data_IF_116680647769
#
_entry.id   IF_116680647769
#
_cell.length_a   1.000
_cell.length_b   1.000
_cell.length_c   1.000
_cell.angle_alpha   90.00
_cell.angle_beta   90.00
_cell.angle_gamma   90.00
#
_symmetry.space_group_name_H-M   'P 1'
#
loop_
_entity.id
_entity.type
_entity.pdbx_description
1 polymer ?
#
# COMPACT_ATOMS: atom_id res chain seq x y z
N UNK A 1 14.51 -14.22 -29.03
CA UNK A 1 14.13 -13.05 -28.40
C UNK A 1 13.01 -13.37 -27.37
N UNK A 2 13.19 -13.42 -26.32
CA UNK A 2 11.99 -13.62 -25.55
C UNK A 2 11.16 -12.40 -25.59
N UNK A 3 9.89 -12.71 -26.16
CA UNK A 3 8.29 -11.80 -26.09
C UNK A 3 8.15 -11.12 -24.68
N UNK A 4 8.60 -10.04 -24.40
CA UNK A 4 8.31 -9.74 -23.17
C UNK A 4 6.72 -9.19 -22.94
N UNK A 5 6.03 -9.79 -22.67
CA UNK A 5 4.59 -10.02 -22.75
C UNK A 5 4.19 -8.65 -22.05
N UNK A 6 4.03 -7.54 -22.39
CA UNK A 6 3.45 -5.83 -21.40
C UNK A 6 2.43 -6.99 -20.46
N UNK A 7 2.90 -6.47 -19.50
CA UNK A 7 1.55 -6.31 -18.26
C UNK A 7 0.48 -5.87 -18.87
N UNK A 8 -0.80 -6.91 -18.45
CA UNK A 8 -2.08 -6.03 -18.92
C UNK A 8 -2.67 -5.25 -18.10
N UNK A 9 -3.76 -4.55 -18.16
CA UNK A 9 -4.48 -3.52 -17.54
C UNK A 9 -4.61 -3.96 -15.98
N UNK A 10 -4.86 -4.94 -16.32
CA UNK A 10 -5.34 -5.83 -14.62
C UNK A 10 -4.32 -5.91 -14.02
N UNK A 11 -3.36 -6.61 -14.68
CA UNK A 11 -1.74 -6.93 -13.53
C UNK A 11 -1.04 -5.48 -13.16
N UNK A 12 -1.27 -4.50 -13.97
CA UNK A 12 -0.57 -3.30 -13.80
C UNK A 12 -1.72 -2.46 -12.27
N UNK A 13 -2.70 -2.87 -12.39
CA UNK A 13 -4.03 -2.43 -11.39
C UNK A 13 -3.83 -3.18 -10.19
N UNK A 14 -3.47 -4.49 -10.23
CA UNK A 14 -3.45 -5.40 -8.98
C UNK A 14 -1.92 -4.80 -8.52
N UNK A 15 -0.60 -4.41 -9.31
CA UNK A 15 0.30 -4.15 -8.88
C UNK A 15 0.23 -3.02 -8.53
N UNK A 16 -0.50 -2.04 -8.78
CA UNK A 16 -0.59 -0.56 -8.09
C UNK A 16 -1.29 -0.79 -7.03
N UNK A 17 -2.13 -1.54 -6.35
CA UNK A 17 -2.99 -1.69 -5.03
C UNK A 17 -1.87 -2.49 -3.74
N UNK A 18 -1.20 -3.07 -4.63
CA UNK A 18 0.07 -4.29 -3.99
C UNK A 18 0.83 -2.95 -3.30
N UNK A 19 1.13 -1.91 -3.76
CA UNK A 19 1.96 -0.85 -2.84
C UNK A 19 1.35 -0.01 -1.55
N UNK A 20 0.12 0.11 -1.20
CA UNK A 20 -0.44 0.39 -0.48
C UNK A 20 -0.54 -0.66 0.35
N UNK A 21 -0.81 -1.39 0.37
CA UNK A 21 -1.41 -2.74 1.11
C UNK A 21 0.44 -3.04 1.37
N UNK A 22 1.35 -3.05 0.90
CA UNK A 22 2.94 -3.09 1.23
C UNK A 22 3.63 -1.97 2.43
N UNK A 23 2.96 -1.02 2.01
CA UNK A 23 3.14 0.37 2.92
C UNK A 23 2.27 0.10 4.36
N UNK A 24 0.94 -0.73 4.25
CA UNK A 24 0.70 -0.96 5.67
C UNK A 24 0.93 -2.06 6.67
N UNK A 25 1.79 -3.06 5.65
CA UNK A 25 2.28 -4.21 6.15
C UNK A 25 3.55 -3.65 6.65
N UNK A 26 4.42 -2.33 6.46
CA UNK A 26 5.86 -2.13 6.79
C UNK A 26 6.07 -0.96 7.71
N UNK A 27 4.52 -0.50 8.03
CA UNK A 27 4.15 0.77 9.01
C UNK A 27 3.94 -0.27 9.97
N UNK A 28 2.85 -1.10 10.03
CA UNK A 28 2.37 -2.01 11.09
C UNK A 28 3.64 -2.55 11.89
N UNK A 29 5.17 -2.66 11.05
CA UNK A 29 6.48 -3.30 11.26
C UNK A 29 6.94 -2.55 11.78
N UNK A 30 7.16 -1.09 11.36
CA UNK A 30 7.52 0.03 12.30
C UNK A 30 7.02 0.10 13.28
N UNK A 31 5.68 0.50 13.47
CA UNK A 31 4.97 0.26 14.88
C UNK A 31 5.84 -0.81 16.00
N UNK A 32 5.60 -1.93 15.68
CA UNK A 32 6.56 -2.80 16.62
C UNK A 32 7.66 -2.26 17.14
N UNK A 33 8.72 -2.40 16.14
CA UNK A 33 10.00 -2.17 16.37
C UNK A 33 10.19 -0.48 17.39
N UNK A 34 9.45 0.51 16.69
CA UNK A 34 9.40 1.87 17.71
C UNK A 34 8.94 1.72 19.16
N UNK A 35 7.84 0.56 19.13
CA UNK A 35 7.60 0.04 20.81
C UNK A 35 8.53 -0.81 21.91
N UNK A 36 9.43 -1.24 20.77
CA UNK A 36 9.92 -2.20 21.46
C UNK A 36 11.44 -2.33 21.43
N UNK A 37 11.83 -0.85 20.70
CA UNK A 37 12.81 0.13 21.04
C UNK A 37 13.21 1.57 21.90
N UNK A 38 11.64 2.22 22.34
CA UNK A 38 11.43 3.15 22.70
C UNK A 38 11.37 4.13 21.84
N UNK A 39 11.73 4.20 20.46
CA UNK A 39 11.93 5.26 19.71
C UNK A 39 10.84 6.35 19.74
N UNK A 40 11.11 7.31 19.18
CA UNK A 40 9.81 8.54 19.66
C UNK A 40 8.65 8.31 19.48
N UNK A 41 7.36 8.28 20.55
CA UNK A 41 6.35 8.55 20.03
C UNK A 41 5.55 8.64 18.75
N UNK A 42 6.21 10.16 18.16
CA UNK A 42 6.02 10.45 17.36
C UNK A 42 5.58 10.05 15.82
N UNK A 43 6.69 8.66 16.03
CA UNK A 43 6.75 8.09 15.03
C UNK A 43 5.45 7.07 14.91
N UNK A 44 4.70 7.09 15.59
CA UNK A 44 4.13 5.79 16.47
C UNK A 44 2.73 6.70 15.61
N UNK A 45 2.79 8.00 15.82
CA UNK A 45 1.42 8.83 15.06
C UNK A 45 1.81 8.67 13.56
N UNK A 46 2.87 9.52 13.08
CA UNK A 46 3.51 9.28 11.70
C UNK A 46 3.09 7.66 11.13
N UNK A 47 3.25 6.63 11.35
CA UNK A 47 3.05 5.27 11.07
C UNK A 47 1.94 4.80 11.24
N UNK A 48 0.99 5.15 11.94
CA UNK A 48 -0.78 5.23 11.85
C UNK A 48 -1.33 6.17 10.98
N UNK A 49 -0.90 7.35 10.69
CA UNK A 49 -1.93 8.72 9.87
C UNK A 49 -1.33 7.53 8.10
N UNK A 50 0.49 7.21 8.06
CA UNK A 50 0.40 6.53 6.68
C UNK A 50 -0.38 5.32 6.55
N UNK A 51 -0.54 4.25 7.35
CA UNK A 51 -1.80 3.14 7.50
C UNK A 51 -2.71 3.80 6.68
N UNK A 52 -3.65 4.67 7.41
CA UNK A 52 -4.58 5.12 7.49
C UNK A 52 -5.03 5.56 6.19
N UNK A 53 -3.93 6.52 5.34
CA UNK A 53 -3.81 7.12 4.21
C UNK A 53 -3.54 5.63 2.86
N UNK A 54 -2.67 4.37 3.44
CA UNK A 54 -2.75 3.68 2.59
C UNK A 54 -3.89 2.92 2.46
N UNK A 55 -4.96 2.87 3.52
CA UNK A 55 -6.33 2.15 3.46
C UNK A 55 -7.15 2.94 2.45
N UNK A 56 -6.68 4.06 2.56
CA UNK A 56 -7.67 5.23 1.85
C UNK A 56 -7.54 4.91 0.14
N UNK A 57 -5.71 4.98 -0.61
CA UNK A 57 -5.51 4.56 -1.67
C UNK A 57 -5.94 3.04 -1.87
N UNK A 58 -6.03 2.15 -1.18
CA UNK A 58 -6.68 0.63 -1.28
C UNK A 58 -7.71 0.72 -1.92
N UNK A 59 -8.55 1.54 -0.85
CA UNK A 59 -9.79 1.53 -1.41
C UNK A 59 -10.51 2.39 -2.44
N UNK A 60 -9.77 3.39 -2.92
CA UNK A 60 -10.17 3.68 -4.21
C UNK A 60 -9.34 3.15 -5.85
N UNK A 61 -8.14 2.31 -5.43
CA UNK A 61 -8.04 1.75 -6.43
C UNK A 61 -8.56 0.85 -6.59
N UNK A 62 -9.07 -0.22 -5.30
CA UNK A 62 -10.32 -0.88 -5.59
C UNK A 62 -11.98 -0.67 -6.16
N UNK A 63 -12.39 0.38 -5.86
CA UNK A 63 -13.22 1.52 -6.68
C UNK A 63 -13.02 1.55 -8.09
N UNK A 64 -11.48 1.46 -8.58
CA UNK A 64 -11.39 2.16 -9.90
C UNK A 64 -10.93 0.54 -10.44
N UNK A 65 -10.68 -0.33 -10.06
CA UNK A 65 -10.64 -1.82 -10.45
C UNK A 65 -12.02 -2.12 -11.24
N UNK A 66 -13.22 -1.65 -10.02
CA UNK A 66 -14.54 -2.37 -10.48
C UNK A 66 -15.56 -1.22 -11.44
N UNK A 67 -14.77 0.34 -11.25
CA UNK A 67 -15.37 0.83 -12.29
C UNK A 67 -15.64 0.93 -13.65
N UNK A 68 -16.76 0.62 -14.70
CA UNK A 68 -16.93 0.37 -15.63
C UNK A 68 -15.96 1.60 -16.23
N UNK A 69 -14.98 1.09 -17.12
CA UNK A 69 -14.18 1.74 -18.08
C UNK A 69 -15.10 2.79 -18.77
N UNK A 70 -15.21 4.32 -18.83
CA UNK A 70 -16.03 4.44 -19.88
C UNK A 70 -15.18 5.03 -21.06
#
# INVERSE_FOLDING_TARGET
MPIEQQPTVLEKQIHDIRKPLNRISMQAELIKLVLENQLPAAKLAEAADKILQSCQECSQLLQDLIAPTK
#
